data_IF_651932279674
#
_entry.id   IF_651932279674
#
_cell.length_a   1.000
_cell.length_b   1.000
_cell.length_c   1.000
_cell.angle_alpha   90.00
_cell.angle_beta   90.00
_cell.angle_gamma   90.00
#
_symmetry.space_group_name_H-M   'P 1'
#
loop_
_entity.id
_entity.type
_entity.pdbx_description
1 polymer ?
#
# COMPACT_ATOMS: atom_id res chain seq x y z
N UNK A 1 -6.57 4.22 -9.46
CA UNK A 1 -5.13 4.67 -8.99
C UNK A 1 -4.52 4.87 -7.99
N UNK A 2 -4.40 4.43 -7.35
CA UNK A 2 -4.29 4.50 -5.01
C UNK A 2 -3.04 4.04 -4.89
N UNK A 3 -2.86 4.16 -3.58
CA UNK A 3 -1.85 3.28 -2.95
C UNK A 3 -2.24 3.39 -1.63
N UNK A 4 -3.15 1.98 -1.44
CA UNK A 4 -3.86 2.07 -0.14
C UNK A 4 -2.75 1.36 1.43
N UNK A 5 -1.49 0.72 0.86
CA UNK A 5 -0.80 0.35 1.39
C UNK A 5 -0.25 1.51 2.37
N UNK A 6 0.28 2.80 1.92
CA UNK A 6 0.77 3.94 2.10
C UNK A 6 -0.44 4.95 2.40
N UNK A 7 -1.59 4.73 2.31
CA UNK A 7 -2.50 5.61 2.81
C UNK A 7 -2.46 5.82 4.10
N UNK A 8 -2.92 7.36 4.40
CA UNK A 8 -2.49 7.41 6.26
C UNK A 8 -1.34 7.45 6.49
N UNK A 9 -0.35 7.98 6.07
CA UNK A 9 1.20 7.37 6.77
C UNK A 9 1.92 8.62 6.84
N UNK A 10 1.32 9.82 6.09
CA UNK A 10 2.02 11.13 5.99
C UNK A 10 2.88 11.87 7.34
N UNK A 11 3.92 11.81 7.41
CA UNK A 11 4.56 12.35 8.21
C UNK A 11 5.03 10.75 9.73
N UNK A 12 5.06 9.83 9.30
CA UNK A 12 5.00 8.61 9.76
C UNK A 12 6.66 8.23 9.28
N UNK A 13 7.67 7.85 9.46
CA UNK A 13 8.53 8.53 10.87
C UNK A 13 8.50 9.96 10.88
N UNK A 14 8.92 10.51 9.57
CA UNK A 14 9.16 11.70 8.75
C UNK A 14 8.72 12.38 7.98
N UNK A 15 8.63 13.56 7.70
CA UNK A 15 7.54 14.06 6.66
C UNK A 15 8.96 13.97 5.40
N UNK A 16 8.32 13.76 3.73
CA UNK A 16 9.00 14.12 2.58
C UNK A 16 9.24 15.72 2.53
N UNK A 17 10.61 16.60 3.07
CA UNK A 17 10.60 18.06 2.89
C UNK A 17 10.80 18.62 1.53
N UNK A 18 11.25 17.64 0.40
CA UNK A 18 11.63 18.19 -0.60
C UNK A 18 10.20 17.73 -1.86
N UNK A 19 9.40 17.09 -0.91
CA UNK A 19 8.30 17.04 -1.88
C UNK A 19 8.98 16.21 -3.42
N UNK A 20 9.94 15.73 -3.65
CA UNK A 20 10.52 14.75 -3.83
C UNK A 20 9.78 13.65 -4.10
N UNK A 21 9.80 12.68 -5.58
CA UNK A 21 9.60 11.41 -5.39
C UNK A 21 10.14 10.55 -4.83
N UNK A 22 11.58 10.61 -4.88
CA UNK A 22 13.04 9.85 -4.37
C UNK A 22 12.73 9.84 -2.95
N UNK A 23 12.58 10.80 -2.21
CA UNK A 23 12.67 11.01 -0.83
C UNK A 23 11.26 10.39 -0.55
N UNK A 24 9.86 10.98 -0.85
CA UNK A 24 9.00 9.53 -0.82
C UNK A 24 8.76 8.41 -0.91
N UNK A 25 9.85 8.00 -1.52
CA UNK A 25 9.91 6.48 -1.68
C UNK A 25 11.24 6.17 -0.36
N UNK A 26 12.36 6.86 0.01
CA UNK A 26 12.75 6.76 1.29
C UNK A 26 12.44 6.82 2.51
N UNK A 27 11.36 8.22 2.80
CA UNK A 27 10.22 8.23 3.44
C UNK A 27 9.48 6.72 3.96
N UNK A 28 8.82 6.38 2.60
CA UNK A 28 8.57 4.93 2.66
C UNK A 28 9.06 3.91 3.37
N UNK A 29 10.24 3.47 3.00
CA UNK A 29 11.05 2.65 3.34
C UNK A 29 11.46 3.07 4.45
N UNK A 30 11.23 3.70 5.54
CA UNK A 30 11.49 3.93 6.99
C UNK A 30 9.86 3.34 7.16
N UNK A 31 8.51 3.93 7.10
CA UNK A 31 7.47 3.38 7.00
C UNK A 31 7.44 1.99 6.99
N UNK A 32 7.60 1.51 6.09
CA UNK A 32 7.64 -0.18 6.02
C UNK A 32 8.35 -0.82 6.51
N UNK A 33 8.99 -0.71 7.51
CA UNK A 33 9.55 -1.49 8.38
C UNK A 33 8.79 -1.42 9.91
N UNK A 34 7.74 -0.60 10.08
CA UNK A 34 7.10 -0.02 11.04
C UNK A 34 5.69 -0.77 10.82
N UNK A 35 5.50 -1.53 9.80
CA UNK A 35 3.92 -2.70 9.47
C UNK A 35 3.49 -3.50 10.11
N UNK A 36 2.56 -3.20 10.48
CA UNK A 36 1.95 -4.17 10.65
C UNK A 36 0.64 -4.42 9.99
N UNK A 37 -0.33 -5.96 10.44
CA UNK A 37 -1.22 -6.75 9.43
C UNK A 37 -2.56 -5.97 10.01
N UNK A 38 -2.69 -5.60 10.65
CA UNK A 38 -4.03 -4.77 11.56
C UNK A 38 -3.45 -3.29 11.06
N UNK A 39 -2.56 -2.56 11.11
CA UNK A 39 -1.80 -1.33 10.82
C UNK A 39 -2.70 -0.99 9.40
N UNK A 40 -2.18 -1.67 8.40
CA UNK A 40 -2.71 -1.34 7.06
C UNK A 40 -3.84 -1.68 6.90
N UNK A 41 -4.59 -2.70 7.17
CA UNK A 41 -6.19 -3.01 6.90
C UNK A 41 -6.49 -1.90 8.12
N UNK A 42 -6.77 -1.08 9.10
CA UNK A 42 -6.96 -0.09 9.22
C UNK A 42 -7.44 1.21 8.69
N UNK A 43 -5.86 1.49 8.42
CA UNK A 43 -5.69 2.64 7.12
C UNK A 43 -6.17 2.54 5.83
N UNK A 44 -6.41 1.05 5.44
CA UNK A 44 -6.94 0.96 4.14
C UNK A 44 -8.70 1.48 4.31
N UNK A 45 -8.91 0.65 5.18
CA UNK A 45 -10.44 0.78 5.61
C UNK A 45 -10.49 2.34 6.09
N UNK A 46 -9.80 2.91 6.31
CA UNK A 46 -10.12 4.39 6.70
C UNK A 46 -10.65 5.53 5.24
N UNK A 47 -9.70 5.09 4.40
CA UNK A 47 -9.81 5.94 3.00
C UNK A 47 -10.85 5.40 2.15
N UNK A 48 -11.14 3.81 2.10
CA UNK A 48 -12.23 2.87 1.78
C UNK A 48 -13.50 3.40 2.06
N UNK A 49 -13.90 3.92 3.15
CA UNK A 49 -14.71 4.46 3.60
C UNK A 49 -15.04 5.89 2.99
N UNK A 50 -14.00 7.03 2.91
CA UNK A 50 -14.28 8.07 2.11
C UNK A 50 -14.69 7.71 0.49
N UNK A 51 -13.97 6.84 0.08
CA UNK A 51 -14.27 6.66 -1.52
C UNK A 51 -15.52 5.69 -1.74
N UNK A 52 -16.08 5.20 -0.93
CA UNK A 52 -17.40 4.50 -0.58
C UNK A 52 -18.20 6.14 -0.51
N UNK A 53 -17.95 7.12 0.16
CA UNK A 53 -19.38 8.24 1.13
C UNK A 53 -19.00 9.01 -0.69
N UNK A 54 -18.06 8.82 -1.37
CA UNK A 54 -18.12 9.64 -2.29
C UNK A 54 -18.50 9.25 -3.94
N UNK A 55 -19.11 7.98 -3.49
CA UNK A 55 -19.38 7.41 -4.80
C UNK A 55 -18.66 6.16 -5.79
N UNK A 56 -17.41 6.30 -5.11
CA UNK A 56 -16.31 4.87 -6.21
C UNK A 56 -16.92 3.75 -5.52
N UNK A 57 -16.42 3.25 -6.76
CA UNK A 57 -17.05 1.60 -6.83
C UNK A 57 -16.07 0.89 -7.02
N UNK A 58 -14.87 1.34 -8.14
CA UNK A 58 -14.06 0.73 -8.51
C UNK A 58 -12.86 1.33 -8.52
N UNK A 59 -12.06 0.38 -7.64
CA UNK A 59 -10.39 0.88 -6.84
C UNK A 59 -9.56 -0.18 -7.81
N UNK A 60 -8.41 0.26 -8.00
CA UNK A 60 -7.26 -0.18 -8.61
C UNK A 60 -5.87 0.50 -7.88
N UNK A 61 -5.76 -0.38 -6.89
CA UNK A 61 -4.29 0.19 -5.76
C UNK A 61 -3.53 -0.56 -6.06
N UNK A 62 -2.13 0.10 -6.16
CA UNK A 62 -1.09 -0.46 -5.55
C UNK A 62 -0.50 -1.32 -4.28
N UNK A 63 0.37 -1.89 -4.38
CA UNK A 63 0.64 -2.66 -3.18
C UNK A 63 2.29 -2.92 -3.16
N UNK A 64 3.20 -1.96 -2.32
CA UNK A 64 4.09 -2.64 -2.51
C UNK A 64 5.09 -4.03 -1.82
N UNK A 65 5.18 -4.61 -2.83
CA UNK A 65 6.24 -6.13 -2.72
C UNK A 65 7.29 -6.30 -2.74
N UNK A 66 8.26 -4.90 -2.79
CA UNK A 66 9.69 -5.06 -1.85
C UNK A 66 9.87 -5.04 -0.76
N UNK A 67 8.87 -6.10 -0.06
CA UNK A 67 9.24 -6.64 1.33
C UNK A 67 9.18 -8.26 1.54
N UNK A 68 10.10 -8.81 1.66
CA UNK A 68 10.34 -10.46 2.05
C UNK A 68 9.40 -10.74 2.74
N UNK A 69 8.06 -9.81 3.87
CA UNK A 69 7.00 -10.32 4.93
C UNK A 69 5.56 -10.13 4.13
N UNK A 70 5.84 -9.38 2.58
CA UNK A 70 4.71 -9.17 1.93
C UNK A 70 3.69 -8.63 2.72
N UNK A 71 3.55 -7.91 3.92
CA UNK A 71 2.97 -7.60 4.96
C UNK A 71 1.47 -6.80 4.30
N UNK A 72 2.13 -6.12 3.57
CA UNK A 72 0.81 -4.97 2.99
C UNK A 72 0.07 -6.10 2.35
N UNK A 73 0.82 -6.79 1.48
CA UNK A 73 -0.23 -7.24 0.29
C UNK A 73 -1.20 -8.44 1.06
N UNK A 74 -0.63 -9.28 1.85
CA UNK A 74 -1.45 -10.08 2.72
C UNK A 74 -2.70 -9.55 3.21
N UNK A 75 -2.26 -8.25 4.54
CA UNK A 75 -3.66 -7.46 4.69
C UNK A 75 -4.74 -6.71 3.66
N UNK A 76 -4.05 -6.34 2.54
CA UNK A 76 -4.98 -5.76 1.47
C UNK A 76 -5.78 -7.03 0.51
N UNK A 77 -5.12 -8.55 0.47
CA UNK A 77 -5.85 -9.41 0.08
C UNK A 77 -7.41 -9.60 1.21
N UNK A 78 -6.90 -9.57 2.69
CA UNK A 78 -8.30 -9.50 3.44
C UNK A 78 -8.84 -8.62 3.11
N UNK A 79 -8.17 -7.05 3.15
CA UNK A 79 -9.26 -5.69 2.54
C UNK A 79 -10.62 -5.97 1.38
N UNK A 80 -10.01 -7.10 0.30
CA UNK A 80 -10.65 -7.11 -0.91
C UNK A 80 -11.39 -7.79 -0.77
N UNK A 81 -11.25 -8.96 0.10
CA UNK A 81 -12.94 -9.75 0.61
C UNK A 81 -14.01 -8.91 1.49
N UNK A 82 -13.22 -8.24 2.29
CA UNK A 82 -13.98 -7.35 3.53
C UNK A 82 -14.63 -6.31 2.80
N UNK A 83 -14.53 -5.43 1.70
CA UNK A 83 -15.19 -4.66 1.03
C UNK A 83 -15.98 -4.87 0.10
N UNK A 84 -15.78 -6.38 -0.64
CA UNK A 84 -16.22 -6.46 -1.73
C UNK A 84 -18.06 -6.44 -2.01
N UNK A 85 -18.58 -6.36 -0.74
CA UNK A 85 -20.30 -5.86 -1.20
C UNK A 85 -20.31 -4.02 -1.16
N UNK A 86 -19.55 -3.52 -1.26
CA UNK A 86 -19.13 -2.26 -1.75
C UNK A 86 -18.94 -1.75 -2.81
N UNK A 87 -17.01 -2.31 -2.66
CA UNK A 87 -16.34 -1.94 -3.96
C UNK A 87 -15.41 -2.89 -4.24
N UNK A 88 -15.42 -2.79 -6.03
CA UNK A 88 -14.27 -3.92 -6.55
C UNK A 88 -13.47 -3.49 -6.59
N UNK A 89 -12.16 -4.10 -5.97
CA UNK A 89 -11.02 -3.85 -5.46
C UNK A 89 -10.00 -4.48 -6.42
N UNK A 90 -9.08 -4.16 -7.39
CA UNK A 90 -8.19 -4.33 -7.66
C UNK A 90 -6.77 -4.07 -6.76
N UNK A 91 -5.74 -5.34 -7.09
CA UNK A 91 -4.78 -5.35 -6.69
C UNK A 91 -3.59 -5.44 -7.51
N UNK A 92 -2.16 -4.15 -7.47
CA UNK A 92 -1.34 -4.65 -8.45
C UNK A 92 -0.64 -5.00 -7.50
N UNK A 93 0.36 -6.11 -7.90
CA UNK A 93 1.69 -6.05 -7.14
C UNK A 93 2.74 -4.70 -8.16
N UNK A 94 3.37 -4.40 -6.85
CA UNK A 94 4.11 -3.03 -7.34
C UNK A 94 5.44 -3.22 -6.84
N UNK A 95 6.62 -3.64 -7.58
CA UNK A 95 8.07 -3.86 -6.76
C UNK A 95 8.30 -2.32 -6.98
N UNK A 96 7.89 -1.40 -5.82
CA UNK A 96 8.42 -0.03 -5.40
C UNK A 96 9.98 0.03 -5.85
N UNK A 97 10.78 -0.42 -5.25
CA UNK A 97 12.27 -0.70 -5.11
C UNK A 97 12.96 -1.22 -6.47
N UNK A 98 12.27 -1.75 -7.36
CA UNK A 98 12.36 -2.58 -8.27
C UNK A 98 12.34 -3.92 -8.10
N UNK A 99 12.48 -4.43 -9.51
CA UNK A 99 12.77 -5.74 -9.85
C UNK A 99 14.00 -6.69 -9.82
N UNK A 100 15.27 -5.96 -10.29
CA UNK A 100 16.35 -6.43 -10.71
C UNK A 100 17.25 -5.49 -9.42
N UNK A 101 16.39 -4.97 -8.82
CA UNK A 101 17.51 -3.97 -8.07
C UNK A 101 17.16 -4.03 -6.95
N UNK A 102 16.08 -4.82 -6.05
CA UNK A 102 15.91 -4.86 -4.85
C UNK A 102 16.45 -6.88 -4.86
N UNK A 103 16.94 -6.99 -4.04
CA UNK A 103 16.76 -8.47 -2.91
C UNK A 103 15.61 -9.46 -3.50
N UNK A 104 15.61 -10.63 -4.32
CA UNK A 104 14.58 -11.46 -4.64
C UNK A 104 13.41 -10.66 -5.21
N UNK A 105 13.89 -9.32 -5.25
CA UNK A 105 12.50 -8.81 -6.16
C UNK A 105 11.25 -9.25 -7.55
N UNK A 106 12.03 -10.09 -8.33
CA UNK A 106 11.33 -10.75 -9.45
C UNK A 106 10.73 -12.13 -8.41
N UNK A 107 11.29 -12.77 -7.65
CA UNK A 107 10.46 -13.92 -6.70
C UNK A 107 9.26 -13.58 -6.11
N UNK A 108 9.49 -11.82 -5.41
CA UNK A 108 8.57 -11.28 -4.30
C UNK A 108 6.90 -11.48 -5.59
N UNK A 109 7.22 -11.19 -6.64
CA UNK A 109 6.14 -11.29 -8.11
C UNK A 109 5.57 -12.73 -7.87
N UNK A 110 6.09 -13.72 -7.69
CA UNK A 110 5.51 -15.20 -7.92
C UNK A 110 4.21 -15.44 -6.64
#
# INVERSE_FOLDING_TARGET
HIHLDTTQTAGEPNWNQSGTLFEGIERWAERKALLSHEDVKARAWKTLKWQIANGVQFVRTHVDVSDPTLTALKAMLEVKQEVAPWVELQIVAFPQEGILSYPNGEALLE
#
